data_IF_770738263412
#
_entry.id   IF_770738263412
#
_cell.length_a   1.000
_cell.length_b   1.000
_cell.length_c   1.000
_cell.angle_alpha   90.00
_cell.angle_beta   90.00
_cell.angle_gamma   90.00
#
_symmetry.space_group_name_H-M   'P 1'
#
loop_
_entity.id
_entity.type
_entity.pdbx_description
1 polymer ?
#
# COMPACT_ATOMS: atom_id res chain seq x y z
N UNK A 1 -8.18 -26.48 6.11
CA UNK A 1 -7.53 -24.90 6.33
C UNK A 1 -6.42 -24.82 5.26
N UNK A 2 -6.50 -23.95 4.22
CA UNK A 2 -5.60 -24.01 3.12
C UNK A 2 -4.31 -23.43 3.82
N UNK A 3 -3.43 -23.62 3.18
CA UNK A 3 -1.63 -23.52 3.39
C UNK A 3 -1.75 -21.58 3.79
N UNK A 4 -2.82 -21.27 3.07
CA UNK A 4 -2.57 -19.83 2.87
C UNK A 4 -3.27 -18.90 4.45
N UNK A 5 -4.43 -19.89 5.00
CA UNK A 5 -5.51 -19.45 6.08
C UNK A 5 -4.24 -19.30 7.35
N UNK A 6 -3.53 -20.78 7.62
CA UNK A 6 -2.25 -20.95 8.51
C UNK A 6 -1.40 -19.71 8.53
N UNK A 7 -1.03 -19.46 7.15
CA UNK A 7 0.20 -18.19 7.10
C UNK A 7 -0.65 -16.72 7.56
N UNK A 8 -1.92 -16.85 7.34
CA UNK A 8 -2.65 -15.58 7.51
C UNK A 8 -2.87 -15.47 9.18
N UNK A 9 -3.10 -16.81 10.18
CA UNK A 9 -3.30 -16.71 11.39
C UNK A 9 -1.43 -16.67 12.05
N UNK A 10 -0.35 -17.34 11.66
CA UNK A 10 0.47 -17.42 12.06
C UNK A 10 1.46 -15.29 12.11
N UNK A 11 1.53 -14.92 11.12
CA UNK A 11 1.54 -13.83 10.94
C UNK A 11 1.37 -13.00 11.19
N UNK A 12 -0.29 -12.56 11.69
CA UNK A 12 -1.19 -11.74 11.22
C UNK A 12 -2.06 -11.28 12.65
N UNK A 13 -2.28 -12.54 13.26
CA UNK A 13 -3.08 -12.63 14.28
C UNK A 13 -4.38 -12.43 14.38
N UNK A 14 -4.44 -13.04 12.87
CA UNK A 14 -5.82 -13.52 12.89
C UNK A 14 -6.44 -14.55 13.39
N UNK A 15 -7.89 -14.85 13.80
CA UNK A 15 -8.49 -15.58 14.55
C UNK A 15 -9.42 -16.64 13.10
N UNK A 16 -9.64 -17.89 13.25
CA UNK A 16 -10.31 -18.67 12.00
C UNK A 16 -11.05 -18.28 11.13
N UNK A 17 -12.09 -17.33 11.74
CA UNK A 17 -13.30 -16.39 11.18
C UNK A 17 -12.66 -15.41 10.46
N UNK A 18 -11.72 -14.83 10.91
CA UNK A 18 -11.26 -13.64 10.30
C UNK A 18 -10.09 -14.18 8.86
N UNK A 19 -9.99 -15.17 8.31
CA UNK A 19 -9.31 -15.51 7.61
C UNK A 19 -9.63 -14.99 5.89
N UNK A 20 -8.94 -14.20 5.60
CA UNK A 20 -9.54 -13.45 4.61
C UNK A 20 -8.97 -14.01 2.94
N UNK A 21 -8.65 -15.36 2.90
CA UNK A 21 -7.51 -16.32 2.14
C UNK A 21 -8.64 -16.69 0.98
N UNK A 22 -9.81 -16.82 0.78
CA UNK A 22 -11.06 -17.32 -0.19
C UNK A 22 -11.16 -15.83 -0.70
N UNK A 23 -11.28 -14.72 -0.10
CA UNK A 23 -11.67 -13.08 -0.91
C UNK A 23 -10.28 -13.16 -1.52
N UNK A 24 -9.29 -13.41 -1.77
CA UNK A 24 -7.96 -13.05 -2.53
C UNK A 24 -8.36 -14.11 -3.43
N UNK A 25 -8.99 -15.11 -3.21
CA UNK A 25 -8.91 -16.00 -4.83
C UNK A 25 -9.79 -15.50 -5.34
N UNK A 26 -10.97 -15.10 -4.69
CA UNK A 26 -11.92 -14.00 -5.83
C UNK A 26 -11.75 -12.99 -6.25
N UNK A 27 -11.13 -12.10 -5.46
CA UNK A 27 -10.14 -10.62 -5.85
C UNK A 27 -9.05 -10.36 -5.61
N UNK A 28 -8.39 -11.34 -6.53
CA UNK A 28 -6.95 -11.92 -6.81
C UNK A 28 -6.44 -10.51 -7.54
N UNK A 29 -4.98 -10.00 -6.75
CA UNK A 29 -4.13 -9.09 -6.59
C UNK A 29 -4.57 -7.53 -5.71
N UNK A 30 -5.62 -7.88 -5.68
CA UNK A 30 -6.47 -6.74 -4.73
C UNK A 30 -5.55 -6.63 -3.20
N UNK A 31 -5.22 -7.75 -2.57
CA UNK A 31 -5.03 -7.36 -1.19
C UNK A 31 -3.33 -6.73 -1.62
N UNK A 32 -2.35 -6.78 -2.62
CA UNK A 32 -1.28 -6.45 -3.05
C UNK A 32 -1.27 -4.82 -3.21
N UNK A 33 -2.42 -4.40 -3.66
CA UNK A 33 -2.67 -2.90 -4.12
C UNK A 33 -2.37 -2.22 -2.70
N UNK A 34 -2.78 -2.65 -1.37
CA UNK A 34 -2.46 -2.24 -0.18
C UNK A 34 -0.92 -1.49 -0.17
N UNK A 35 -0.37 -2.83 0.10
CA UNK A 35 1.09 -2.04 0.43
C UNK A 35 2.07 -1.68 -1.37
N UNK A 36 1.89 -1.93 -2.23
CA UNK A 36 2.08 -1.41 -3.43
C UNK A 36 2.04 -0.05 -3.52
N UNK A 37 0.78 0.52 -3.35
CA UNK A 37 0.28 1.89 -3.44
C UNK A 37 1.41 2.38 -2.12
N UNK A 38 1.59 2.30 -1.12
CA UNK A 38 1.75 2.80 0.35
C UNK A 38 3.05 3.17 -0.49
N UNK A 39 3.97 1.88 -1.07
CA UNK A 39 5.71 1.65 -0.88
C UNK A 39 5.76 2.98 -2.52
N UNK A 40 5.16 3.14 -3.14
CA UNK A 40 5.42 3.96 -4.29
C UNK A 40 5.20 5.31 -3.79
N UNK A 41 3.99 5.60 -3.11
CA UNK A 41 4.20 7.27 -2.75
C UNK A 41 5.41 7.07 -1.24
N UNK A 42 5.73 6.52 -0.82
CA UNK A 42 7.21 6.74 0.27
C UNK A 42 7.95 6.71 -0.49
N UNK A 43 8.24 5.77 -1.68
CA UNK A 43 9.63 5.77 -3.05
C UNK A 43 9.50 7.56 -3.21
N UNK A 44 8.52 7.70 -3.56
CA UNK A 44 8.61 9.17 -4.45
C UNK A 44 8.95 10.41 -3.73
N UNK A 45 7.92 9.91 -2.09
CA UNK A 45 8.27 11.00 -1.28
C UNK A 45 10.07 11.37 -1.03
N UNK A 46 10.65 10.44 -0.89
CA UNK A 46 11.79 10.07 -0.54
C UNK A 46 12.88 10.47 -1.65
N UNK A 47 12.44 10.43 -2.60
CA UNK A 47 13.00 10.90 -3.93
C UNK A 47 12.93 12.62 -4.07
N UNK A 48 11.33 12.82 -3.81
CA UNK A 48 11.48 14.58 -3.55
C UNK A 48 12.35 14.82 -2.18
N UNK A 49 12.42 14.18 -1.57
CA UNK A 49 13.01 15.42 -0.48
C UNK A 49 14.51 15.27 -0.68
N UNK A 50 15.27 14.03 -1.49
CA UNK A 50 16.63 14.30 -2.08
C UNK A 50 16.84 15.07 -3.43
N UNK A 51 15.66 15.11 -4.04
CA UNK A 51 15.90 16.65 -5.06
C UNK A 51 15.71 17.83 -4.82
N UNK A 52 14.65 18.15 -3.56
CA UNK A 52 14.79 19.67 -3.17
C UNK A 52 15.36 19.93 -2.43
N UNK A 53 15.45 19.17 -1.42
CA UNK A 53 16.66 19.62 -0.24
C UNK A 53 15.79 20.40 0.88
N UNK A 54 16.26 21.15 1.28
CA UNK A 54 16.25 22.31 2.23
C UNK A 54 14.61 23.04 1.66
N UNK A 55 14.35 23.06 0.54
CA UNK A 55 13.32 23.38 -0.08
C UNK A 55 11.80 22.17 -0.50
N UNK A 56 12.16 21.25 0.47
CA UNK A 56 11.04 19.99 0.72
C UNK A 56 9.92 20.89 1.44
N UNK A 57 8.81 20.67 1.04
CA UNK A 57 7.76 21.12 1.95
C UNK A 57 6.83 19.51 1.92
N UNK A 58 6.69 19.17 3.16
CA UNK A 58 5.78 17.86 3.31
C UNK A 58 4.46 18.36 2.95
N UNK A 59 3.97 19.65 3.63
CA UNK A 59 2.45 19.79 2.91
C UNK A 59 1.89 19.97 1.52
N UNK A 60 3.19 20.86 0.84
CA UNK A 60 2.96 20.72 -0.43
C UNK A 60 3.27 19.51 -1.50
N UNK A 61 3.61 18.65 -0.76
CA UNK A 61 4.29 16.94 -1.40
C UNK A 61 2.62 16.60 -1.43
N UNK A 62 2.17 16.55 -0.32
CA UNK A 62 0.21 15.79 -0.01
C UNK A 62 -0.25 16.72 -0.95
N UNK A 63 -0.73 18.02 -0.65
CA UNK A 63 -1.29 19.00 -1.81
C UNK A 63 -1.26 18.38 -3.38
N UNK A 64 0.04 17.94 -3.55
CA UNK A 64 0.70 18.03 -5.17
C UNK A 64 -0.58 16.39 -5.43
N UNK A 65 -0.24 15.21 -4.54
CA UNK A 65 -0.39 13.71 -4.37
C UNK A 65 -1.95 13.57 -4.48
N UNK A 66 -2.83 14.41 -3.64
CA UNK A 66 -4.14 14.43 -3.25
C UNK A 66 -5.29 15.41 -4.23
N UNK A 67 -4.38 16.61 -4.72
CA UNK A 67 -5.29 17.24 -5.76
C UNK A 67 -6.08 16.81 -6.84
N UNK A 68 -5.24 16.25 -7.48
CA UNK A 68 -6.28 15.21 -8.74
C UNK A 68 -7.18 14.27 -8.45
N UNK A 69 -7.26 13.77 -7.13
CA UNK A 69 -8.18 12.67 -7.11
C UNK A 69 -7.35 11.06 -6.63
N UNK A 70 -8.18 10.16 -7.15
CA UNK A 70 -7.45 9.24 -6.97
C UNK A 70 -6.88 8.65 -8.65
N UNK A 71 -5.62 8.44 -8.49
CA UNK A 71 -5.01 8.29 -9.84
C UNK A 71 -3.92 7.11 -10.28
N UNK A 72 -4.17 6.63 -11.32
CA UNK A 72 -2.93 5.41 -11.15
C UNK A 72 -1.61 5.94 -10.99
N UNK A 73 -1.31 4.55 -10.39
CA UNK A 73 0.18 4.96 -10.71
C UNK A 73 0.90 4.11 -11.80
N UNK A 74 1.66 5.39 -12.16
CA UNK A 74 2.32 5.58 -13.61
C UNK A 74 3.37 4.61 -13.25
N UNK A 75 3.63 3.52 -14.16
CA UNK A 75 5.33 3.16 -13.91
C UNK A 75 6.20 3.56 -15.19
#
# INVERSE_FOLDING_TARGET
MLRADVYMMENIGMNEEEVESKRYVVTSAQACSYKIGMREILSLREEMKQRLGDRFDIKAFHQTILQNGAMPLIF
#
